data_IF_981182818151
#
_entry.id   IF_981182818151
#
_cell.length_a   1.000
_cell.length_b   1.000
_cell.length_c   1.000
_cell.angle_alpha   90.00
_cell.angle_beta   90.00
_cell.angle_gamma   90.00
#
_symmetry.space_group_name_H-M   'P 1'
#
loop_
_entity.id
_entity.type
_entity.pdbx_description
1 polymer ?
#
# COMPACT_ATOMS: atom_id res chain seq x y z
N UNK A 1 2.76 -10.21 -3.61
CA UNK A 1 1.42 -9.59 -4.00
C UNK A 1 1.69 -7.88 -3.18
N UNK A 2 1.32 -7.05 -3.48
CA UNK A 2 0.75 -5.51 -3.65
C UNK A 2 0.64 -5.75 -2.35
N UNK A 3 0.04 -4.73 -1.29
CA UNK A 3 -1.04 -4.17 -0.85
C UNK A 3 -2.12 -4.13 -1.10
N UNK A 4 -2.24 -3.23 -2.36
CA UNK A 4 -3.22 -2.99 -3.05
C UNK A 4 -4.40 -3.39 -3.91
N UNK A 5 -2.99 -4.66 -4.25
CA UNK A 5 -3.78 -6.30 -4.93
C UNK A 5 -4.69 -7.06 -4.10
N UNK A 6 -4.78 -6.57 -2.47
CA UNK A 6 -5.63 -7.47 -1.41
C UNK A 6 -6.55 -6.88 -1.27
N UNK A 7 -6.74 -5.65 -2.09
CA UNK A 7 -8.18 -5.25 -2.05
C UNK A 7 -9.15 -6.14 -2.85
N UNK A 8 -8.51 -6.16 -4.03
CA UNK A 8 -9.04 -6.78 -5.40
C UNK A 8 -9.44 -8.30 -5.31
N UNK A 9 -8.39 -9.20 -4.55
CA UNK A 9 -8.44 -10.49 -4.28
C UNK A 9 -9.63 -10.40 -2.98
N UNK A 10 -10.05 -10.02 -2.13
CA UNK A 10 -11.12 -9.87 -1.56
C UNK A 10 -12.41 -10.15 -1.91
N UNK A 11 -12.48 -9.06 -2.56
CA UNK A 11 -13.71 -8.52 -3.94
C UNK A 11 -13.72 -9.85 -4.60
N UNK A 12 -13.06 -10.41 -5.08
CA UNK A 12 -12.69 -11.62 -5.80
C UNK A 12 -13.60 -12.69 -4.88
N UNK A 13 -12.79 -13.38 -3.56
CA UNK A 13 -13.11 -13.85 -2.74
C UNK A 13 -15.00 -14.00 -2.61
N UNK A 14 -14.70 -12.47 -2.22
CA UNK A 14 -16.79 -12.40 -2.02
C UNK A 14 -17.65 -13.15 -2.56
N UNK A 15 -16.81 -12.60 -4.26
CA UNK A 15 -17.84 -13.00 -5.44
C UNK A 15 -18.18 -14.75 -5.34
N UNK A 16 -17.00 -15.57 -4.91
CA UNK A 16 -17.01 -16.90 -4.78
C UNK A 16 -17.93 -17.15 -3.53
N UNK A 17 -17.94 -16.41 -2.49
CA UNK A 17 -19.08 -16.75 -1.11
C UNK A 17 -20.37 -16.47 -1.62
N UNK A 18 -20.48 -15.50 -2.13
CA UNK A 18 -22.12 -15.44 -2.85
C UNK A 18 -22.21 -17.03 -3.59
N UNK A 19 -21.42 -17.39 -4.76
CA UNK A 19 -21.67 -18.57 -5.35
C UNK A 19 -22.03 -19.72 -4.47
N UNK A 20 -21.79 -19.47 -3.64
CA UNK A 20 -22.02 -20.64 -2.11
C UNK A 20 -22.99 -20.67 -0.82
N UNK A 21 -23.49 -19.65 -1.36
CA UNK A 21 -24.91 -18.96 -0.55
C UNK A 21 -24.17 -18.34 0.23
N UNK A 22 -23.06 -17.86 0.73
CA UNK A 22 -22.35 -17.35 2.29
C UNK A 22 -22.56 -16.17 2.13
N UNK A 23 -23.50 -15.60 2.13
CA UNK A 23 -23.90 -13.84 2.12
C UNK A 23 -23.39 -13.41 3.15
N UNK A 24 -23.06 -13.55 4.27
CA UNK A 24 -22.45 -13.04 5.38
C UNK A 24 -20.75 -12.73 5.43
N UNK A 25 -20.56 -13.67 5.10
CA UNK A 25 -19.29 -13.91 4.72
C UNK A 25 -18.29 -12.70 3.37
N UNK A 26 -19.33 -12.92 2.33
CA UNK A 26 -19.25 -12.27 1.41
C UNK A 26 -19.24 -10.93 1.56
N UNK A 27 -20.59 -10.14 2.36
CA UNK A 27 -20.46 -8.75 3.22
C UNK A 27 -19.18 -8.08 3.69
N UNK A 28 -18.82 -9.63 4.73
CA UNK A 28 -17.39 -9.28 5.49
C UNK A 28 -16.61 -9.03 4.43
N UNK A 29 -15.98 -9.80 3.60
CA UNK A 29 -14.93 -9.64 2.78
C UNK A 29 -14.84 -7.85 1.84
N UNK A 30 -16.01 -8.28 1.51
CA UNK A 30 -16.55 -6.53 1.07
C UNK A 30 -16.26 -5.34 1.88
N UNK A 31 -16.64 -5.43 3.03
CA UNK A 31 -16.58 -4.48 3.84
C UNK A 31 -14.96 -4.23 4.38
N UNK A 32 -14.00 -5.07 4.59
CA UNK A 32 -12.82 -5.41 4.67
C UNK A 32 -11.75 -4.95 3.39
N UNK A 33 -12.44 -5.04 2.04
CA UNK A 33 -11.73 -4.04 1.18
C UNK A 33 -12.38 -2.90 0.95
N UNK A 34 -13.24 -2.62 1.24
CA UNK A 34 -13.51 -1.28 1.12
C UNK A 34 -12.81 -0.34 2.22
N UNK A 35 -12.71 -1.09 3.30
CA UNK A 35 -12.08 0.09 4.01
C UNK A 35 -10.25 -0.15 4.13
N UNK A 36 -9.74 -1.17 3.34
CA UNK A 36 -8.56 -1.19 3.11
C UNK A 36 -8.49 -0.06 2.00
N UNK A 37 -9.31 -0.24 0.80
CA UNK A 37 -8.93 0.86 -0.52
C UNK A 37 -9.00 1.97 0.48
N UNK A 38 -10.27 2.49 0.88
CA UNK A 38 -9.96 3.66 1.71
C UNK A 38 -9.06 4.23 2.48
N UNK A 39 -8.00 3.35 3.03
CA UNK A 39 -7.05 3.86 3.91
C UNK A 39 -5.81 3.93 2.57
N UNK A 40 -5.51 3.43 1.55
CA UNK A 40 -4.87 3.68 0.75
C UNK A 40 -4.85 4.24 0.21
N UNK A 41 -6.68 5.15 -0.32
CA UNK A 41 -6.80 6.29 -1.09
C UNK A 41 -5.90 7.14 -0.37
N UNK A 42 -6.46 7.71 0.77
CA UNK A 42 -6.70 8.44 2.23
C UNK A 42 -4.79 8.52 2.19
N UNK A 43 -3.78 7.28 1.85
CA UNK A 43 -2.43 7.31 2.41
C UNK A 43 -2.17 8.29 1.07
N UNK A 44 -2.32 7.75 -0.33
CA UNK A 44 -1.96 8.10 -1.32
C UNK A 44 -2.14 10.04 -1.31
N UNK A 45 -3.27 10.00 -1.58
CA UNK A 45 -3.94 11.89 -1.08
C UNK A 45 -3.18 12.42 -0.59
N UNK A 46 -2.59 12.01 0.68
CA UNK A 46 -1.16 12.60 1.75
C UNK A 46 -0.83 13.58 1.40
N UNK A 47 -0.35 14.46 1.88
CA UNK A 47 0.19 16.04 1.35
C UNK A 47 1.32 15.97 2.22
N UNK A 48 2.51 15.96 1.66
CA UNK A 48 3.72 15.67 1.93
C UNK A 48 4.79 17.10 1.41
N UNK A 49 5.42 17.80 2.61
CA UNK A 49 6.20 18.93 2.55
C UNK A 49 7.49 18.37 1.47
N UNK A 50 8.42 19.05 1.01
CA UNK A 50 9.58 18.62 0.38
C UNK A 50 10.48 17.55 1.17
N UNK A 51 10.96 18.03 2.81
CA UNK A 51 11.50 17.00 3.35
C UNK A 51 10.70 15.23 3.78
N UNK A 52 9.64 15.61 3.98
CA UNK A 52 8.84 14.38 4.29
C UNK A 52 8.76 13.32 2.47
N UNK A 53 8.72 14.15 1.39
CA UNK A 53 8.77 13.51 0.25
C UNK A 53 10.40 12.39 -0.09
N UNK A 54 11.27 13.47 0.24
CA UNK A 54 12.51 13.19 0.58
C UNK A 54 12.98 11.87 0.98
N UNK A 55 12.54 12.10 2.12
CA UNK A 55 12.79 10.78 3.10
C UNK A 55 11.68 9.36 2.83
N UNK A 56 10.54 9.59 1.82
CA UNK A 56 10.16 8.76 1.36
C UNK A 56 10.51 7.95 -0.01
N UNK A 57 11.14 9.16 -0.75
CA UNK A 57 11.59 8.88 -2.02
C UNK A 57 12.78 8.97 -2.68
N UNK A 58 13.54 9.16 -2.06
CA UNK A 58 14.90 8.88 -1.35
C UNK A 58 15.77 10.08 -2.65
N UNK A 59 15.34 10.70 -2.71
CA UNK A 59 15.76 12.09 -3.66
C UNK A 59 15.78 13.05 -2.32
N UNK A 60 16.58 14.18 -3.37
CA UNK A 60 16.96 15.55 -1.90
C UNK A 60 15.66 16.90 -2.35
N UNK A 61 15.33 17.15 -1.27
CA UNK A 61 14.24 18.13 -1.15
C UNK A 61 14.61 19.42 -2.67
N UNK A 62 16.26 19.43 -2.43
CA UNK A 62 16.19 20.74 -3.76
C UNK A 62 15.71 19.88 -5.13
N UNK A 63 16.28 18.42 -4.93
CA UNK A 63 16.11 17.83 -6.22
C UNK A 63 14.61 18.09 -6.76
N UNK A 64 14.03 17.82 -5.84
CA UNK A 64 12.16 17.96 -5.27
C UNK A 64 11.54 18.92 -5.64
N UNK A 65 12.17 19.83 -5.38
CA UNK A 65 11.64 21.41 -5.88
C UNK A 65 12.16 22.27 -6.97
N UNK A 66 13.30 20.79 -7.66
CA UNK A 66 13.69 21.61 -9.17
C UNK A 66 12.42 20.83 -9.87
N UNK A 67 12.10 20.07 -9.49
CA UNK A 67 11.01 19.03 -10.11
C UNK A 67 9.51 19.82 -10.68
N UNK A 68 9.56 20.38 -9.63
CA UNK A 68 8.29 21.25 -9.26
C UNK A 68 8.40 22.57 -10.05
N UNK A 69 9.19 23.22 -10.00
CA UNK A 69 9.71 24.70 -10.71
C UNK A 69 9.63 23.91 -11.95
N UNK A 70 10.75 22.90 -12.80
CA UNK A 70 10.44 22.19 -14.16
C UNK A 70 8.95 21.86 -14.67
N UNK A 71 7.89 21.98 -13.93
CA UNK A 71 6.43 21.81 -13.82
C UNK A 71 6.20 19.82 -14.28
N UNK A 72 7.38 19.32 -14.23
CA UNK A 72 7.33 17.75 -14.22
C UNK A 72 6.86 16.82 -12.60
N UNK A 73 6.58 17.44 -11.83
CA UNK A 73 6.07 17.12 -10.46
C UNK A 73 4.92 18.05 -10.07
N UNK A 74 3.69 17.50 -10.20
CA UNK A 74 2.55 18.83 -9.26
C UNK A 74 3.10 19.32 -8.24
N UNK A 75 2.41 20.54 -7.95
CA UNK A 75 2.46 21.45 -6.60
C UNK A 75 1.03 21.28 -5.85
N UNK A 76 0.63 20.31 -4.92
CA UNK A 76 -0.05 20.50 -4.69
C UNK A 76 -0.99 21.44 -3.39
N UNK A 77 0.29 22.31 -3.02
CA UNK A 77 0.67 23.22 -2.09
C UNK A 77 0.40 24.87 -2.94
N UNK A 78 1.44 25.88 -2.18
CA UNK A 78 1.19 27.23 -2.89
C UNK A 78 2.64 27.21 -3.51
N UNK A 79 2.79 28.69 -3.86
CA UNK A 79 4.27 28.74 -4.40
C UNK A 79 5.66 28.88 -3.86
N UNK A 80 5.26 29.10 -2.41
CA UNK A 80 6.37 29.63 -2.05
C UNK A 80 6.18 28.29 -0.69
N UNK A 81 5.30 27.53 -0.92
CA UNK A 81 5.16 26.76 0.30
C UNK A 81 4.96 25.04 -0.48
N UNK A 82 5.55 24.13 -1.18
CA UNK A 82 5.50 23.26 -2.34
C UNK A 82 4.76 22.14 -1.58
N UNK A 83 4.07 21.20 -2.02
CA UNK A 83 3.18 20.09 -1.26
C UNK A 83 3.57 18.65 -2.44
N UNK A 84 3.74 17.97 -2.36
CA UNK A 84 3.54 17.08 -2.77
C UNK A 84 2.69 15.88 -2.56
N UNK A 85 2.04 15.17 -3.45
CA UNK A 85 0.71 14.14 -2.85
C UNK A 85 1.82 12.74 -2.86
N UNK A 86 1.74 11.92 -2.09
CA UNK A 86 2.56 10.65 -1.69
C UNK A 86 2.19 9.50 -2.98
N UNK A 87 1.08 10.25 -3.89
CA UNK A 87 1.01 8.87 -4.84
C UNK A 87 1.87 9.68 -6.45
N UNK A 88 2.25 10.89 -6.19
CA UNK A 88 2.83 11.66 -7.18
C UNK A 88 4.43 11.64 -6.91
N UNK A 89 4.70 11.10 -6.01
CA UNK A 89 6.50 11.03 -5.37
C UNK A 89 7.22 9.91 -6.81
N UNK A 90 8.59 10.77 -7.43
CA UNK A 90 9.09 10.00 -8.25
C UNK A 90 9.72 8.69 -7.50
N UNK A 91 9.41 7.37 -7.20
CA UNK A 91 10.13 6.02 -6.76
C UNK A 91 11.58 6.04 -7.44
N UNK A 92 12.60 6.68 -6.77
CA UNK A 92 14.08 6.24 -7.29
C UNK A 92 14.02 4.79 -7.61
N UNK A 93 14.82 4.52 -9.07
CA UNK A 93 15.06 3.19 -8.94
C UNK A 93 15.67 2.61 -7.74
N UNK A 94 16.21 1.39 -7.31
CA UNK A 94 16.95 1.63 -5.96
C UNK A 94 18.25 0.70 -6.50
N UNK A 95 19.01 1.74 -6.50
CA UNK A 95 20.30 1.41 -6.75
C UNK A 95 21.05 0.36 -5.74
N UNK A 96 20.77 0.18 -4.43
CA UNK A 96 21.26 -0.81 -3.48
C UNK A 96 20.51 -2.04 -3.79
N UNK A 97 19.33 -2.69 -4.91
CA UNK A 97 18.70 -3.75 -4.97
C UNK A 97 19.77 -4.82 -5.63
N UNK A 98 21.08 -4.07 -6.21
CA UNK A 98 22.22 -4.92 -7.12
C UNK A 98 23.34 -5.42 -6.02
N UNK A 99 23.37 -4.68 -4.61
CA UNK A 99 24.89 -4.97 -3.77
C UNK A 99 24.20 -5.45 -2.28
N UNK A 100 23.91 -6.88 -2.13
CA UNK A 100 24.45 -6.98 -1.27
C UNK A 100 24.05 -7.08 0.08
N UNK A 101 23.18 -8.09 0.66
CA UNK A 101 23.22 -8.91 2.36
C UNK A 101 22.13 -8.41 3.07
N UNK A 102 21.02 -9.08 3.69
CA UNK A 102 21.15 -9.23 4.95
C UNK A 102 19.60 -9.36 5.24
N UNK A 103 18.84 -10.00 6.00
CA UNK A 103 18.23 -9.69 6.99
C UNK A 103 16.36 -10.63 6.25
N UNK A 104 16.26 -11.91 6.34
CA UNK A 104 15.12 -12.46 6.59
C UNK A 104 14.15 -12.30 7.53
N UNK A 105 12.72 -11.63 6.98
CA UNK A 105 11.53 -11.01 7.80
C UNK A 105 10.27 -11.24 7.42
N UNK A 106 10.30 -12.42 6.08
CA UNK A 106 9.13 -11.68 5.22
C UNK A 106 8.76 -13.17 4.91
N UNK A 107 8.57 -14.40 5.94
CA UNK A 107 7.86 -15.79 5.62
C UNK A 107 6.36 -15.83 6.11
N UNK A 108 5.45 -14.69 6.74
CA UNK A 108 4.79 -14.62 7.10
C UNK A 108 3.63 -13.92 6.64
N UNK A 109 3.61 -13.46 5.03
CA UNK A 109 2.40 -13.43 3.80
C UNK A 109 2.65 -14.07 2.91
N UNK A 110 2.20 -15.57 2.75
CA UNK A 110 1.58 -16.45 1.53
C UNK A 110 0.77 -17.32 2.47
N UNK A 111 -0.63 -17.53 2.56
CA UNK A 111 -1.41 -18.46 2.14
C UNK A 111 -1.80 -19.80 3.25
N UNK A 112 -0.76 -19.69 4.83
CA UNK A 112 -0.53 -21.13 5.13
C UNK A 112 -1.20 -20.83 6.38
N UNK A 113 -2.56 -20.29 6.62
CA UNK A 113 -2.95 -19.61 7.68
C UNK A 113 -4.22 -20.08 7.51
N UNK A 114 -5.09 -20.85 7.16
CA UNK A 114 -6.33 -21.65 7.04
C UNK A 114 -5.91 -23.33 7.72
N UNK A 115 -5.28 -23.50 8.11
CA UNK A 115 -5.10 -25.04 8.03
C UNK A 115 -4.80 -24.90 9.58
N UNK A 116 -4.17 -24.14 10.48
CA UNK A 116 -3.89 -24.06 11.74
C UNK A 116 -4.95 -23.85 13.00
N UNK A 117 -6.47 -23.47 12.29
CA UNK A 117 -7.41 -23.42 13.10
C UNK A 117 -8.35 -24.54 13.38
N UNK A 118 -8.08 -25.77 12.16
CA UNK A 118 -9.15 -26.53 12.59
C UNK A 118 -7.97 -27.75 12.91
N UNK A 119 -6.84 -27.79 14.10
CA UNK A 119 -6.33 -28.46 14.75
C UNK A 119 -5.47 -28.00 15.99
N UNK A 120 -6.55 -26.94 16.74
CA UNK A 120 -6.51 -26.56 17.74
C UNK A 120 -7.41 -27.71 18.96
N UNK A 121 -6.51 -28.54 19.65
CA UNK A 121 -7.07 -29.58 20.70
C UNK A 121 -7.21 -28.58 22.10
N UNK A 122 -8.65 -27.65 21.49
CA UNK A 122 -9.65 -27.79 23.10
C UNK A 122 -10.83 -29.19 22.51
N UNK A 123 -10.11 -30.42 23.18
CA UNK A 123 -11.08 -31.23 23.07
C UNK A 123 -12.34 -30.94 24.58
N UNK A 124 -13.38 -31.43 23.93
CA UNK A 124 -14.42 -32.38 25.64
C UNK A 124 -14.70 -31.43 26.96
#
# INVERSE_FOLDING_TARGET
MRISELSDEWRALAEQQRRLGAEPQARTLEYCADALRSVLVANDDELLNLQQAADESGYTPDHLGRLIREGRLPNAGRKARPLIRRSDLPSKPDWNARTGTGGSGSDYISGRLFRDISTSKFGV
#
